data_IF_736902497446
#
_entry.id   IF_736902497446
#
_cell.length_a   1.000
_cell.length_b   1.000
_cell.length_c   1.000
_cell.angle_alpha   90.00
_cell.angle_beta   90.00
_cell.angle_gamma   90.00
#
_symmetry.space_group_name_H-M   'P 1'
#
loop_
_entity.id
_entity.type
_entity.pdbx_description
1 polymer ?
#
# COMPACT_ATOMS: atom_id res chain seq x y z
N UNK A 1 -15.43 13.73 23.80
CA UNK A 1 -15.38 13.60 25.51
C UNK A 1 -14.88 15.21 26.05
N UNK A 2 -13.59 15.41 25.61
CA UNK A 2 -12.48 16.66 25.48
C UNK A 2 -13.47 17.81 25.90
N UNK A 3 -14.46 17.89 24.60
CA UNK A 3 -15.59 18.93 24.45
C UNK A 3 -16.27 18.96 25.50
N UNK A 4 -16.73 17.98 26.12
CA UNK A 4 -17.56 18.58 27.74
C UNK A 4 -17.06 19.13 28.75
N UNK A 5 -15.75 18.78 28.85
CA UNK A 5 -15.08 19.12 29.75
C UNK A 5 -14.39 20.72 29.68
N UNK A 6 -14.03 20.71 28.20
CA UNK A 6 -13.52 22.03 28.22
C UNK A 6 -14.38 23.10 28.01
N UNK A 7 -15.92 23.18 26.94
CA UNK A 7 -16.41 23.96 26.87
C UNK A 7 -17.69 24.08 27.58
N UNK A 8 -18.11 22.74 28.33
CA UNK A 8 -19.06 22.66 28.81
C UNK A 8 -19.08 22.64 30.60
N UNK A 9 -17.72 22.79 30.78
CA UNK A 9 -17.21 22.50 32.30
C UNK A 9 -18.02 21.30 33.09
N UNK A 10 -18.51 20.35 32.44
CA UNK A 10 -18.72 19.37 33.10
C UNK A 10 -17.59 18.69 33.78
N UNK A 11 -17.80 18.00 35.02
CA UNK A 11 -17.35 16.83 35.84
C UNK A 11 -16.77 15.99 34.87
N UNK A 12 -15.61 15.52 35.27
CA UNK A 12 -14.95 14.12 34.55
C UNK A 12 -15.98 13.05 34.34
N UNK A 13 -16.18 12.59 35.52
CA UNK A 13 -17.46 11.74 36.08
C UNK A 13 -18.79 11.37 35.57
N UNK A 14 -19.49 12.79 34.74
CA UNK A 14 -20.85 12.85 34.11
C UNK A 14 -19.99 12.87 32.86
N UNK A 15 -18.66 13.55 32.43
CA UNK A 15 -19.01 13.80 31.04
C UNK A 15 -18.07 12.40 30.46
N UNK A 16 -17.48 11.28 31.10
CA UNK A 16 -17.36 9.98 31.45
C UNK A 16 -18.74 8.99 30.80
N UNK A 17 -19.91 8.88 31.84
CA UNK A 17 -20.51 8.27 31.76
C UNK A 17 -21.52 8.97 30.46
N UNK A 18 -21.71 10.20 29.80
CA UNK A 18 -22.54 10.56 28.79
C UNK A 18 -22.21 9.91 27.71
N UNK A 19 -20.55 9.86 27.57
CA UNK A 19 -20.04 9.02 26.45
C UNK A 19 -20.28 7.28 26.80
N UNK A 20 -20.25 6.76 27.77
CA UNK A 20 -20.25 4.99 28.16
C UNK A 20 -18.59 5.01 28.40
N UNK A 21 -17.77 5.91 28.40
CA UNK A 21 -16.36 5.37 28.85
C UNK A 21 -16.36 5.33 30.59
N UNK A 22 -14.97 4.24 30.78
CA UNK A 22 -14.79 4.22 32.28
C UNK A 22 -13.65 5.50 32.72
N UNK A 23 -14.06 5.54 33.65
CA UNK A 23 -12.88 6.62 34.12
C UNK A 23 -11.45 6.11 33.78
N UNK A 24 -10.88 5.19 34.07
CA UNK A 24 -9.96 4.90 33.76
C UNK A 24 -9.61 4.40 32.61
N UNK A 25 -10.22 4.75 31.34
CA UNK A 25 -10.23 4.43 29.93
C UNK A 25 -9.77 6.02 29.56
N UNK A 26 -10.22 7.20 30.43
CA UNK A 26 -9.93 8.73 30.26
C UNK A 26 -8.24 8.95 30.56
N UNK A 27 -8.02 8.08 31.47
CA UNK A 27 -6.68 8.25 32.14
C UNK A 27 -5.45 7.52 31.37
N UNK A 28 -5.70 6.17 31.13
CA UNK A 28 -5.06 5.42 30.85
C UNK A 28 -5.64 5.15 29.19
N UNK A 29 -5.45 5.94 28.17
CA UNK A 29 -5.93 5.50 26.84
C UNK A 29 -5.44 4.24 26.28
N UNK A 30 -5.88 3.41 25.95
CA UNK A 30 -5.18 2.14 25.20
C UNK A 30 -4.51 2.25 24.23
N UNK A 31 -2.97 2.00 24.37
CA UNK A 31 -2.34 2.42 23.04
C UNK A 31 -2.53 1.81 22.15
N UNK A 32 -2.81 2.84 21.16
CA UNK A 32 -2.73 1.69 19.73
C UNK A 32 -1.70 1.33 19.21
N UNK A 33 -2.11 0.55 18.35
CA UNK A 33 -1.32 -0.81 18.00
C UNK A 33 -0.31 -0.94 17.58
N UNK A 34 0.05 0.96 16.60
CA UNK A 34 0.81 1.54 15.74
C UNK A 34 1.92 1.93 17.00
N UNK A 35 1.68 2.37 18.00
CA UNK A 35 2.84 3.03 19.04
C UNK A 35 3.18 0.79 19.62
N UNK A 36 2.44 0.32 20.05
CA UNK A 36 2.95 -1.22 20.46
C UNK A 36 4.01 -1.72 19.66
N UNK A 37 3.28 -1.99 18.46
CA UNK A 37 4.39 -2.80 17.36
C UNK A 37 5.37 -1.87 16.64
N UNK A 38 5.37 -0.77 17.13
CA UNK A 38 6.50 0.52 16.21
C UNK A 38 7.81 -0.36 15.45
N UNK A 39 8.46 -0.95 16.47
CA UNK A 39 9.42 -1.74 16.05
C UNK A 39 9.29 -2.62 14.74
N UNK A 40 8.56 -3.23 14.93
CA UNK A 40 7.89 -4.34 13.94
C UNK A 40 7.26 -4.01 12.68
N UNK A 41 6.45 -2.54 12.64
CA UNK A 41 6.38 -1.67 11.77
C UNK A 41 7.33 -1.31 10.67
N UNK A 42 8.50 -0.67 11.31
CA UNK A 42 9.67 -0.16 11.03
C UNK A 42 10.39 -1.15 10.36
N UNK A 43 10.53 -2.41 10.78
CA UNK A 43 11.27 -3.67 10.40
C UNK A 43 10.55 -3.99 8.90
N UNK A 44 9.22 -4.09 9.35
CA UNK A 44 8.72 -4.68 8.07
C UNK A 44 9.05 -3.89 6.71
N UNK A 45 8.71 -2.87 7.67
CA UNK A 45 8.68 -1.25 6.13
C UNK A 45 9.89 -1.47 5.22
N UNK A 46 11.27 -1.27 5.82
CA UNK A 46 12.11 -1.71 5.75
C UNK A 46 12.48 -2.65 4.61
N UNK A 47 11.96 -3.48 5.30
CA UNK A 47 12.03 -4.92 4.40
C UNK A 47 11.27 -5.06 2.89
N UNK A 48 10.29 -4.55 3.54
CA UNK A 48 8.88 -4.11 1.78
C UNK A 48 9.72 -3.21 1.11
N UNK A 49 10.28 -2.25 1.23
CA UNK A 49 10.76 -1.11 0.61
C UNK A 49 12.33 -1.83 -0.35
N UNK A 50 12.92 -2.49 0.41
CA UNK A 50 14.06 -3.23 -0.20
C UNK A 50 13.48 -4.49 -1.07
N UNK A 51 12.42 -4.87 -0.53
CA UNK A 51 12.16 -6.21 -1.49
C UNK A 51 10.72 -6.57 -1.98
N UNK A 52 10.30 -5.20 -2.72
CA UNK A 52 8.52 -5.42 -3.47
C UNK A 52 7.95 -6.57 -4.07
N UNK A 53 8.39 -7.56 -4.18
CA UNK A 53 8.06 -8.59 -4.46
C UNK A 53 7.66 -9.93 -4.14
N UNK A 54 8.64 -9.62 -2.52
CA UNK A 54 8.69 -10.50 -1.75
C UNK A 54 6.97 -10.35 -0.84
N UNK A 55 6.60 -11.73 -0.60
CA UNK A 55 5.40 -11.81 -0.38
C UNK A 55 5.55 -12.17 1.59
N UNK A 56 4.47 -12.32 2.58
CA UNK A 56 4.76 -12.94 3.78
C UNK A 56 5.55 -13.98 3.81
N UNK A 57 5.62 -14.81 3.74
CA UNK A 57 5.98 -16.14 3.95
C UNK A 57 8.05 -15.39 4.16
N UNK A 58 8.34 -14.91 3.28
CA UNK A 58 9.81 -14.63 3.08
C UNK A 58 10.20 -13.13 4.16
N UNK A 59 9.21 -12.57 4.18
CA UNK A 59 9.21 -11.24 5.66
C UNK A 59 9.10 -12.15 6.71
N UNK A 60 8.75 -12.93 7.19
CA UNK A 60 8.14 -13.86 8.29
C UNK A 60 9.85 -14.39 8.40
N UNK A 61 10.40 -15.48 7.70
CA UNK A 61 11.26 -16.04 6.90
C UNK A 61 12.70 -15.19 7.47
N UNK A 62 12.52 -13.73 6.91
CA UNK A 62 13.77 -12.86 7.22
C UNK A 62 13.69 -12.52 8.54
N UNK A 63 12.72 -12.11 9.36
CA UNK A 63 11.99 -11.50 10.89
C UNK A 63 12.63 -12.39 11.43
N UNK A 64 12.86 -13.67 11.22
CA UNK A 64 13.28 -14.87 12.09
C UNK A 64 14.29 -15.10 12.30
N UNK A 65 15.34 -15.04 11.10
CA UNK A 65 16.81 -15.19 11.12
C UNK A 65 17.19 -13.74 11.55
N UNK A 66 16.37 -12.47 11.71
CA UNK A 66 17.11 -11.72 12.83
C UNK A 66 17.08 -11.98 14.38
N UNK A 67 16.78 -13.08 14.56
CA UNK A 67 16.43 -13.47 16.28
C UNK A 67 15.73 -12.28 16.87
N UNK A 68 15.15 -11.94 16.58
CA UNK A 68 13.92 -10.82 17.44
C UNK A 68 12.65 -11.45 18.05
N UNK A 69 12.84 -12.97 18.04
CA UNK A 69 11.66 -14.02 18.76
C UNK A 69 10.60 -13.63 18.39
N UNK A 70 10.07 -12.93 17.50
CA UNK A 70 8.98 -12.06 17.46
C UNK A 70 7.54 -13.27 16.62
N UNK A 71 6.81 -13.62 17.64
CA UNK A 71 5.75 -14.37 17.08
C UNK A 71 4.94 -14.27 15.58
N UNK A 72 5.34 -15.28 14.98
CA UNK A 72 4.72 -15.32 13.71
C UNK A 72 3.32 -15.07 13.72
N UNK A 73 2.51 -15.10 14.20
CA UNK A 73 0.95 -14.65 14.37
C UNK A 73 0.78 -12.95 14.49
N UNK A 74 1.75 -12.39 15.65
CA UNK A 74 2.19 -11.14 15.63
C UNK A 74 2.59 -10.57 14.22
N UNK A 75 3.51 -10.96 13.81
CA UNK A 75 4.01 -10.70 12.58
C UNK A 75 2.95 -10.36 11.21
N UNK A 76 2.03 -11.69 11.33
CA UNK A 76 1.13 -11.91 10.58
C UNK A 76 0.18 -10.87 10.19
N UNK A 77 -0.45 -10.26 11.87
CA UNK A 77 -1.29 -9.20 12.37
C UNK A 77 -0.82 -8.13 12.03
N UNK A 78 -0.02 -7.55 11.67
CA UNK A 78 0.78 -6.20 11.46
C UNK A 78 0.61 -5.93 10.30
N UNK A 79 1.35 -6.87 9.56
CA UNK A 79 1.13 -7.21 8.40
C UNK A 79 0.39 -6.96 7.03
N UNK A 80 -0.93 -7.41 8.30
CA UNK A 80 -2.30 -7.10 7.69
C UNK A 80 -3.09 -5.87 7.59
N UNK A 81 -2.78 -5.31 8.82
CA UNK A 81 -2.21 -4.18 9.51
C UNK A 81 -2.49 -2.84 8.70
N UNK A 82 -1.12 -3.03 7.85
CA UNK A 82 -0.64 -2.43 7.12
C UNK A 82 -1.05 -2.77 5.66
N UNK A 83 -1.55 -3.30 5.31
CA UNK A 83 -2.68 -3.50 3.88
C UNK A 83 -1.90 -4.42 2.97
N UNK A 84 -0.11 -4.59 3.49
CA UNK A 84 0.63 -5.20 2.84
C UNK A 84 0.16 -6.61 2.14
N UNK A 85 -1.03 -7.38 2.51
CA UNK A 85 -1.57 -8.45 1.51
C UNK A 85 -2.10 -8.41 0.32
N UNK A 86 -2.40 -7.23 0.05
CA UNK A 86 -2.95 -6.52 -1.07
C UNK A 86 -2.51 -6.85 -2.02
N UNK A 87 -2.73 -7.26 -3.38
CA UNK A 87 -2.10 -6.94 -4.86
C UNK A 87 -1.71 -5.78 -4.99
N UNK A 88 -0.59 -5.47 -5.06
CA UNK A 88 -0.31 -4.11 -5.95
C UNK A 88 -1.00 -4.41 -7.28
N UNK A 89 -1.68 -3.15 -7.30
CA UNK A 89 -2.30 -2.57 -8.41
C UNK A 89 -1.65 -2.55 -9.93
N UNK A 90 -1.15 -3.61 -10.79
CA UNK A 90 -0.49 -3.51 -11.80
C UNK A 90 -0.92 -2.54 -12.51
N UNK A 91 0.34 -1.11 -12.54
CA UNK A 91 -0.07 -0.37 -13.88
C UNK A 91 -0.46 -0.35 -15.11
N UNK A 92 -1.78 -0.52 -15.37
CA UNK A 92 -2.35 -0.93 -16.63
C UNK A 92 -1.57 -0.32 -17.85
N UNK A 93 -0.86 -1.49 -18.42
CA UNK A 93 -0.04 -1.23 -19.38
C UNK A 93 -0.86 0.01 -20.89
N UNK A 94 -0.71 0.76 -20.76
CA UNK A 94 -0.99 1.97 -22.16
C UNK A 94 -1.12 1.02 -23.15
N UNK A 95 -2.30 1.01 -23.71
CA UNK A 95 -2.24 -0.32 -25.29
C UNK A 95 -1.39 0.56 -26.07
N UNK A 96 -0.16 -0.52 -26.46
CA UNK A 96 0.65 -0.12 -27.99
C UNK A 96 -0.93 0.00 -28.47
N UNK A 97 -1.28 1.35 -28.79
CA UNK A 97 -1.74 1.88 -29.98
C UNK A 97 -0.58 1.90 -30.79
N UNK A 98 -0.58 1.21 -31.37
CA UNK A 98 0.06 1.08 -32.75
C UNK A 98 -0.15 2.64 -33.59
N UNK A 99 1.12 3.11 -33.67
CA UNK A 99 1.25 4.57 -34.70
C UNK A 99 1.37 3.30 -35.79
N UNK A 100 0.59 2.55 -36.22
CA UNK A 100 0.70 2.37 -37.82
C UNK A 100 0.43 3.81 -38.61
N UNK A 101 1.52 4.80 -38.53
CA UNK A 101 1.37 5.94 -39.25
C UNK A 101 0.82 5.09 -40.72
N UNK A 102 -0.38 5.51 -41.35
CA UNK A 102 -0.57 4.97 -42.76
C UNK A 102 0.29 5.25 -44.10
N UNK A 103 1.16 3.86 -44.26
CA UNK A 103 1.82 4.19 -45.54
C UNK A 103 0.79 5.21 -46.31
N UNK A 104 1.55 6.41 -47.20
CA UNK A 104 0.78 6.43 -47.93
C UNK A 104 0.73 5.50 -49.31
N UNK A 105 -0.30 5.57 -49.62
CA UNK A 105 -0.42 4.30 -50.64
C UNK A 105 -0.39 5.95 -52.54
N UNK A 106 0.93 5.70 -53.09
CA UNK A 106 0.75 6.06 -53.97
C UNK A 106 1.01 5.65 -55.45
N UNK A 107 0.01 5.14 -55.80
CA UNK A 107 -0.82 5.11 -57.30
C UNK A 107 0.47 4.45 -58.36
N UNK A 108 -0.58 3.49 -59.35
CA UNK A 108 0.87 2.70 -60.24
C UNK A 108 0.60 3.43 -61.46
N UNK A 109 2.02 3.04 -61.94
CA UNK A 109 1.70 3.33 -63.80
C UNK A 109 2.03 4.53 -64.66
N UNK A 110 3.87 4.39 -64.78
CA UNK A 110 4.13 5.52 -65.60
C UNK A 110 5.04 4.25 -66.80
N UNK A 111 4.29 4.31 -67.72
CA UNK A 111 4.44 4.09 -69.39
C UNK A 111 5.86 4.49 -69.91
N UNK A 112 7.02 4.00 -69.55
CA UNK A 112 8.47 4.42 -70.15
C UNK A 112 8.94 3.50 -71.60
N UNK A 113 8.56 3.76 -72.97
CA UNK A 113 9.13 3.40 -73.97
C UNK A 113 10.07 2.13 -74.49
N UNK A 114 9.47 1.54 -75.47
CA UNK A 114 10.15 0.68 -76.06
C UNK A 114 11.31 1.59 -76.69
N UNK A 115 12.52 0.28 -76.44
CA UNK A 115 13.70 0.05 -77.03
C UNK A 115 13.72 -1.52 -77.76
N UNK A 116 13.81 -1.44 -78.65
CA UNK A 116 14.04 -2.54 -79.60
C UNK A 116 13.87 -2.22 -81.13
N UNK A 117 15.40 -1.21 -81.93
CA UNK A 117 15.83 -1.36 -83.17
C UNK A 117 16.58 -1.83 -83.41
N UNK A 118 16.10 -3.20 -84.32
CA UNK A 118 17.62 -3.61 -85.39
C UNK A 118 18.78 -4.40 -84.22
#
# INVERSE_FOLDING_TARGET
MRFLIEVHARPLRRSCACVGLSRAAWYAPPLDWTVRDAELIAEIARYVEAHPSRGFWKCSDYLRKQQLGWNPKRIYRVYKAMKLNLRRAAKRRLPKVCLRLPRPSASPNVSCMDHSST
#
